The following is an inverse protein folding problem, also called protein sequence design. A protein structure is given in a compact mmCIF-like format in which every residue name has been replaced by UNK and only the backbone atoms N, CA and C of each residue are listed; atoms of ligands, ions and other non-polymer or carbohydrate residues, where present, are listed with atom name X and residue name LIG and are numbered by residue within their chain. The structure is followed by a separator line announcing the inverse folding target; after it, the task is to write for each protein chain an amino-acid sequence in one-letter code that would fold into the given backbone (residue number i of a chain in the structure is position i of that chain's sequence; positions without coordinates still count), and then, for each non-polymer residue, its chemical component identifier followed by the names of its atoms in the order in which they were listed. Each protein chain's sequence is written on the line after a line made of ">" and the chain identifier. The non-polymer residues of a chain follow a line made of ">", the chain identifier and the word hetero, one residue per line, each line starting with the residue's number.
data_IF_080741449699
#
_entry.id   IF_080741449699
#
_cell.length_a   1.000
_cell.length_b   1.000
_cell.length_c   1.000
_cell.angle_alpha   90.00
_cell.angle_beta   90.00
_cell.angle_gamma   90.00
#
_symmetry.space_group_name_H-M   'P 1'
#
loop_
_entity.id
_entity.type
_entity.pdbx_description
1 polymer ?
#
# COMPACT_ATOMS: atom_id res chain seq x y z
N UNK A 1 17.94 -4.47 4.35
CA UNK A 1 16.34 -4.44 4.71
C UNK A 1 15.37 -3.28 4.00
N UNK A 2 14.20 -3.44 3.99
CA UNK A 2 13.36 -2.71 3.68
C UNK A 2 12.74 -1.86 4.78
N UNK A 3 12.85 -0.65 4.79
CA UNK A 3 12.35 0.16 6.04
C UNK A 3 10.69 0.04 5.49
N UNK A 4 9.83 0.42 6.57
CA UNK A 4 8.36 0.51 6.58
C UNK A 4 7.97 1.65 6.46
N UNK A 5 6.71 1.63 5.81
CA UNK A 5 6.65 3.45 4.76
C UNK A 5 5.44 3.44 4.57
N UNK A 6 4.88 4.51 4.38
CA UNK A 6 4.08 4.69 3.93
C UNK A 6 4.14 5.77 2.82
N UNK A 7 3.57 5.69 1.54
CA UNK A 7 3.64 6.41 0.62
C UNK A 7 2.54 7.20 -0.19
N UNK A 8 2.19 8.89 0.43
CA UNK A 8 0.90 9.30 0.14
C UNK A 8 1.21 9.83 -1.65
N UNK A 9 -0.23 9.44 -1.81
CA UNK A 9 -0.76 10.54 -3.43
C UNK A 9 -2.00 11.31 -3.51
N UNK A 10 -2.51 11.90 -3.78
CA UNK A 10 -3.20 12.88 -4.03
C UNK A 10 -4.67 12.21 -4.48
N UNK A 11 -4.29 10.79 -5.20
CA UNK A 11 -5.48 10.44 -5.95
C UNK A 11 -5.76 8.85 -5.95
N UNK A 12 -6.85 8.54 -5.78
CA UNK A 12 -7.25 7.19 -5.41
C UNK A 12 -6.36 5.99 -7.00
N UNK A 13 -6.79 6.69 -7.97
CA UNK A 13 -6.02 5.74 -8.82
C UNK A 13 -4.88 5.52 -9.54
N UNK A 14 -3.83 6.99 -8.50
CA UNK A 14 -2.45 6.75 -8.87
C UNK A 14 -1.94 5.70 -7.94
N UNK A 15 -2.60 5.84 -6.57
CA UNK A 15 -2.70 4.80 -5.70
C UNK A 15 -2.09 3.41 -6.00
N UNK A 16 -3.30 2.69 -6.95
CA UNK A 16 -3.35 1.33 -7.32
C UNK A 16 -1.83 1.41 -9.09
N UNK A 17 -2.13 2.86 -9.66
CA UNK A 17 -0.93 2.73 -10.44
C UNK A 17 0.39 2.62 -10.29
N UNK A 18 0.53 3.33 -9.17
CA UNK A 18 2.16 3.36 -8.45
C UNK A 18 2.49 2.08 -7.71
N UNK A 19 0.97 1.51 -6.97
CA UNK A 19 1.28 0.18 -6.17
C UNK A 19 1.95 -0.91 -7.36
N UNK A 20 1.43 -0.67 -8.22
CA UNK A 20 1.75 -1.82 -9.87
C UNK A 20 3.08 -1.29 -10.33
N UNK A 21 3.89 -0.56 -10.11
CA UNK A 21 5.15 0.07 -11.06
C UNK A 21 5.82 -0.44 -9.67
N UNK A 22 6.13 0.05 -8.80
CA UNK A 22 6.66 -0.07 -7.90
C UNK A 22 7.17 -1.49 -7.38
N UNK A 23 5.85 -2.46 -7.68
CA UNK A 23 6.11 -3.97 -7.47
C UNK A 23 6.70 -4.41 -8.68
N UNK A 24 6.64 -4.06 -10.09
CA UNK A 24 7.56 -4.22 -11.49
C UNK A 24 8.71 -4.20 -11.45
N UNK A 25 9.30 -2.95 -10.90
CA UNK A 25 10.70 -2.21 -10.78
C UNK A 25 10.98 -3.42 -9.52
N UNK A 26 10.88 -3.87 -8.44
CA UNK A 26 10.84 -4.69 -7.24
C UNK A 26 10.50 -6.02 -7.55
N UNK A 27 10.34 -6.59 -8.21
CA UNK A 27 9.55 -8.43 -8.15
C UNK A 27 9.95 -9.18 -6.94
N UNK A 28 11.06 -9.05 -6.59
CA UNK A 28 11.23 -9.79 -4.88
C UNK A 28 10.58 -8.89 -3.88
N UNK A 29 9.88 -7.78 -4.01
CA UNK A 29 9.26 -7.30 -3.20
C UNK A 29 7.76 -7.08 -3.14
N UNK A 30 7.46 -7.66 -4.01
CA UNK A 30 5.99 -7.73 -4.53
C UNK A 30 4.91 -8.05 -3.23
N UNK A 31 5.63 -9.00 -2.59
CA UNK A 31 4.65 -9.62 -1.58
C UNK A 31 4.83 -8.57 -0.20
N UNK A 32 5.51 -7.40 -0.58
CA UNK A 32 6.00 -6.77 0.92
C UNK A 32 5.23 -5.06 0.87
N UNK A 33 4.76 -5.23 -0.71
CA UNK A 33 3.86 -3.76 -0.94
C UNK A 33 2.59 -4.18 -1.55
N UNK A 34 2.02 -3.16 -0.28
CA UNK A 34 0.26 -3.11 -1.16
C UNK A 34 -0.13 -1.57 -0.72
N UNK A 35 -1.68 -1.59 -1.36
CA UNK A 35 -2.15 -0.47 -1.55
C UNK A 35 -3.21 -0.29 -0.72
N UNK A 36 -3.88 1.22 -0.26
CA UNK A 36 -5.16 1.22 0.66
C UNK A 36 -5.10 2.73 -0.22
N UNK A 37 -6.53 2.59 -0.29
CA UNK A 37 -7.01 3.88 -0.60
C UNK A 37 -8.83 4.19 -0.65
N UNK A 38 -9.86 4.96 -0.36
CA UNK A 38 -11.01 5.33 0.03
C UNK A 38 -12.43 3.84 -0.62
N UNK A 39 -12.07 3.68 -2.06
CA UNK A 39 -13.17 2.99 -2.45
C UNK A 39 -12.90 1.46 -2.08
N UNK A 40 -11.75 1.15 -1.96
CA UNK A 40 -11.26 -0.29 -0.83
C UNK A 40 -12.79 -1.07 -0.34
N UNK A 41 -12.90 -2.15 -0.40
CA UNK A 41 -13.98 -2.86 0.20
C UNK A 41 -13.44 -2.63 2.19
N UNK A 42 -14.27 -2.81 2.55
CA UNK A 42 -14.04 -2.24 4.30
C UNK A 42 -13.29 -3.93 5.02
N UNK A 43 -12.97 -4.73 3.50
CA UNK A 43 -12.56 -6.49 4.41
C UNK A 43 -11.28 -6.25 3.71
N UNK A 44 -10.85 -5.51 2.22
CA UNK A 44 -9.52 -5.35 1.98
C UNK A 44 -8.93 -4.38 3.17
N UNK A 45 -9.74 -2.64 3.15
CA UNK A 45 -8.65 -2.15 4.06
C UNK A 45 -8.41 -2.84 5.00
N UNK A 46 -9.28 -3.88 6.19
CA UNK A 46 -8.99 -4.55 7.19
C UNK A 46 -7.66 -5.52 6.93
N UNK A 47 -7.74 -6.49 5.79
CA UNK A 47 -6.48 -7.38 5.85
C UNK A 47 -5.25 -6.59 5.37
N UNK A 48 -5.32 -5.55 4.25
CA UNK A 48 -3.86 -4.48 4.18
C UNK A 48 -3.39 -3.83 5.48
N UNK A 49 -4.57 -3.08 6.48
CA UNK A 49 -3.79 -3.06 7.71
C UNK A 49 -3.36 -3.67 8.58
N UNK A 50 -4.15 -4.93 9.04
CA UNK A 50 -3.51 -6.08 9.69
C UNK A 50 -1.89 -6.16 9.16
N UNK A 51 -1.91 -6.79 8.13
CA UNK A 51 -0.44 -7.26 7.13
C UNK A 51 0.47 -5.68 7.54
N UNK A 52 0.25 -4.74 7.20
CA UNK A 52 1.11 -3.76 7.56
C UNK A 52 1.25 -2.95 9.04
N UNK A 53 0.69 -3.52 9.59
CA UNK A 53 1.07 -3.55 11.32
C UNK A 53 1.67 -4.63 11.70
N UNK A 54 1.51 -5.93 11.16
CA UNK A 54 2.35 -7.15 11.66
C UNK A 54 3.79 -7.31 10.74
N UNK A 55 4.11 -5.91 10.07
CA UNK A 55 5.42 -5.99 9.24
C UNK A 55 4.99 -6.98 7.62
N UNK A 56 4.44 -8.13 7.33
CA UNK A 56 4.31 -8.66 6.35
C UNK A 56 4.04 -7.40 5.07
N UNK A 57 3.62 -6.46 4.91
CA UNK A 57 3.47 -4.91 4.10
C UNK A 57 4.24 -4.43 4.69
N UNK A 58 5.55 -3.87 4.21
CA UNK A 58 6.38 -3.12 4.57
C UNK A 58 6.31 -1.95 3.62
N UNK A 59 6.26 -1.73 2.59
CA UNK A 59 5.68 -0.84 1.80
C UNK A 59 3.62 -0.16 1.58
N UNK A 60 3.41 1.04 1.82
CA UNK A 60 2.35 0.82 2.12
C UNK A 60 1.45 1.95 1.06
N UNK A 61 1.23 1.70 -0.61
CA UNK A 61 0.56 3.34 -1.14
C UNK A 61 -0.73 3.95 -0.59
N UNK A 62 -0.60 5.17 -0.15
CA UNK A 62 -2.26 5.41 -0.09
C UNK A 62 -2.30 6.60 -0.77
N UNK A 63 -4.05 6.84 -0.11
CA UNK A 63 -4.17 8.02 -0.23
C UNK A 63 -3.79 8.80 1.31
N UNK A 64 -3.63 10.61 1.16
CA UNK A 64 -3.54 11.06 2.53
C UNK A 64 -4.89 10.88 2.93
N UNK A 65 -6.30 10.93 2.72
CA UNK A 65 -7.37 10.93 3.60
C UNK A 65 -7.99 9.78 3.62
N UNK A 66 -6.83 8.40 3.95
CA UNK A 66 -6.77 7.29 4.26
C UNK A 66 -5.48 7.15 5.15
N UNK A 67 -4.61 7.79 5.48
CA UNK A 67 -3.58 8.23 6.60
C UNK A 67 -4.01 8.71 7.42
N UNK A 68 -4.61 9.71 7.76
CA UNK A 68 -5.39 10.46 8.68
C UNK A 68 -6.24 9.69 9.35
#
# INVERSE_FOLDING_TARGET
>A
DLPKGIIFTNHVKKTQVLCRHIRRLYPNLRGAIDFLHAHRTAKAKRRVMKQFRKGKIKLLVSTEAVGM
#
